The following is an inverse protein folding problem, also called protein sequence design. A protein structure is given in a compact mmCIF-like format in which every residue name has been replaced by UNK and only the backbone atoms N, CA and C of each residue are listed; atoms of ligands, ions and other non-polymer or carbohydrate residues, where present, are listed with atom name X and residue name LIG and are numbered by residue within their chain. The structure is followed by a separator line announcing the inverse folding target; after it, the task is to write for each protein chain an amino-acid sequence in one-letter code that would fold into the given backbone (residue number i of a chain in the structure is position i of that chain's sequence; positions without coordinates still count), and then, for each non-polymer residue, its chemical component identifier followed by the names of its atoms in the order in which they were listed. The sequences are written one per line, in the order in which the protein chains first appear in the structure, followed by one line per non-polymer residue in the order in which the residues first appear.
data_IF_379768360055
#
_entry.id   IF_379768360055
#
_cell.length_a   1.000
_cell.length_b   1.000
_cell.length_c   1.000
_cell.angle_alpha   90.00
_cell.angle_beta   90.00
_cell.angle_gamma   90.00
#
_symmetry.space_group_name_H-M   'P 1'
#
loop_
_entity.id
_entity.type
_entity.pdbx_description
1 polymer ?
#
# COMPACT_ATOMS: atom_id res chain seq x y z
N UNK A 1 -10.43 -8.64 -3.06
CA UNK A 1 -12.01 -8.79 -1.98
C UNK A 1 -11.25 -9.39 -1.07
N UNK A 2 -11.35 -9.27 0.37
CA UNK A 2 -12.02 -9.64 1.60
C UNK A 2 -13.04 -10.83 1.78
N UNK A 3 -12.88 -12.08 2.06
CA UNK A 3 -13.65 -13.13 2.21
C UNK A 3 -14.59 -13.27 3.22
N UNK A 4 -12.97 -13.20 4.71
CA UNK A 4 -13.32 -13.82 5.82
C UNK A 4 -12.21 -13.39 6.55
N UNK A 5 -12.57 -12.92 7.84
CA UNK A 5 -11.46 -12.68 8.96
C UNK A 5 -12.07 -13.53 10.20
N UNK A 6 -10.90 -13.92 10.72
CA UNK A 6 -11.17 -14.88 11.70
C UNK A 6 -10.27 -15.33 12.46
N UNK A 7 -10.02 -14.95 14.16
CA UNK A 7 -9.00 -15.44 14.76
C UNK A 7 -9.34 -17.19 14.64
N UNK A 8 -7.27 -17.23 15.29
CA UNK A 8 -7.24 -18.67 15.12
C UNK A 8 -6.02 -18.83 16.64
N UNK A 9 -6.04 -20.00 17.13
CA UNK A 9 -4.98 -20.14 18.08
C UNK A 9 -4.16 -20.65 17.72
N UNK A 10 -2.69 -19.81 18.23
CA UNK A 10 -1.06 -20.83 17.92
C UNK A 10 -0.78 -21.92 18.13
N UNK A 11 -0.85 -22.36 17.55
CA UNK A 11 -0.05 -24.09 17.88
C UNK A 11 1.22 -24.28 17.37
N UNK A 12 1.06 -25.45 18.44
CA UNK A 12 2.88 -25.92 17.99
C UNK A 12 3.05 -27.27 17.30
N UNK A 13 2.45 -27.24 16.65
CA UNK A 13 2.55 -28.31 15.43
C UNK A 13 2.99 -27.64 14.00
N UNK A 14 2.14 -26.55 13.69
CA UNK A 14 1.90 -25.91 12.42
C UNK A 14 0.44 -25.05 12.68
N UNK A 15 0.49 -24.29 11.28
CA UNK A 15 -0.62 -23.52 11.09
C UNK A 15 -1.46 -24.42 10.06
N UNK A 16 -2.77 -24.43 10.92
CA UNK A 16 -3.85 -25.39 10.83
C UNK A 16 -4.72 -24.72 10.21
N UNK A 17 -5.20 -24.96 8.96
CA UNK A 17 -6.31 -23.53 8.55
C UNK A 17 -7.52 -24.38 7.75
N UNK A 18 -8.80 -24.95 7.83
CA UNK A 18 -10.20 -25.45 7.31
C UNK A 18 -11.14 -24.53 7.21
N UNK A 19 -11.71 -24.05 6.02
CA UNK A 19 -12.60 -23.30 5.77
C UNK A 19 -12.99 -23.80 4.97
N UNK A 20 -14.53 -23.70 4.40
CA UNK A 20 -15.15 -23.83 3.48
C UNK A 20 -15.30 -22.85 2.37
N UNK A 21 -14.92 -21.70 2.72
CA UNK A 21 -14.87 -20.59 1.66
C UNK A 21 -13.31 -20.54 1.17
N UNK A 22 -12.60 -21.93 1.41
CA UNK A 22 -11.34 -22.02 0.38
C UNK A 22 -11.71 -22.77 -0.45
N UNK A 23 -13.04 -23.36 -0.57
CA UNK A 23 -13.72 -24.24 -2.06
C UNK A 23 -14.14 -23.13 -2.85
N UNK A 24 -14.70 -21.96 -2.08
CA UNK A 24 -15.46 -20.97 -3.28
C UNK A 24 -14.18 -20.07 -3.98
N UNK A 25 -12.85 -20.51 -3.71
CA UNK A 25 -11.71 -19.84 -4.67
C UNK A 25 -10.80 -20.69 -5.04
N UNK A 26 -9.34 -20.21 -5.48
CA UNK A 26 -8.27 -20.96 -6.06
C UNK A 26 -8.05 -21.97 -5.13
N UNK A 27 -8.56 -22.07 -3.79
CA UNK A 27 -7.81 -22.95 -2.71
C UNK A 27 -8.88 -24.36 -2.70
N UNK A 28 -8.72 -25.18 -3.66
CA UNK A 28 -9.48 -26.19 -3.37
C UNK A 28 -8.83 -27.82 -3.42
N UNK A 29 -9.22 -28.49 -3.04
CA UNK A 29 -9.06 -30.02 -2.87
C UNK A 29 -8.20 -30.15 -3.64
N UNK A 30 -6.81 -30.25 -4.02
CA UNK A 30 -5.77 -30.62 -4.83
C UNK A 30 -5.35 -29.71 -5.62
N UNK A 31 -5.54 -28.61 -5.20
CA UNK A 31 -4.75 -27.11 -5.81
C UNK A 31 -3.35 -27.50 -5.20
N UNK A 32 -2.95 -26.63 -5.53
CA UNK A 32 -1.41 -26.57 -5.11
C UNK A 32 -1.10 -25.12 -4.60
N UNK A 33 -0.44 -24.76 -3.38
CA UNK A 33 0.37 -23.58 -3.07
C UNK A 33 1.19 -23.56 -2.93
N UNK A 34 1.96 -21.97 -2.22
CA UNK A 34 2.92 -21.61 -1.74
C UNK A 34 2.88 -20.56 -0.86
N UNK A 35 4.00 -20.66 0.67
CA UNK A 35 3.70 -19.70 1.38
C UNK A 35 5.13 -18.84 1.32
N UNK A 36 4.96 -17.63 1.93
CA UNK A 36 6.26 -16.69 2.15
C UNK A 36 6.03 -16.37 3.86
N UNK A 37 7.04 -16.13 4.41
CA UNK A 37 6.79 -16.16 5.74
C UNK A 37 8.11 -14.58 5.96
N UNK A 38 7.65 -13.74 6.83
CA UNK A 38 8.01 -12.48 7.03
C UNK A 38 8.16 -12.55 8.71
N UNK A 39 9.20 -13.15 9.47
CA UNK A 39 9.16 -13.01 10.82
C UNK A 39 9.38 -12.19 11.31
N UNK A 40 9.92 -10.94 10.60
CA UNK A 40 9.78 -9.71 11.49
C UNK A 40 8.75 -9.07 12.07
N UNK A 41 7.52 -9.31 10.76
CA UNK A 41 6.04 -8.80 10.57
C UNK A 41 5.11 -9.15 11.74
N UNK A 42 5.49 -10.86 12.01
CA UNK A 42 5.34 -12.02 12.82
C UNK A 42 3.83 -12.23 11.34
N UNK A 43 3.65 -12.75 10.35
CA UNK A 43 3.45 -12.41 9.16
C UNK A 43 3.78 -13.53 8.20
N UNK A 44 2.61 -14.46 7.89
CA UNK A 44 2.73 -15.30 6.77
C UNK A 44 1.73 -15.41 5.05
N UNK A 45 2.05 -15.09 3.98
CA UNK A 45 0.98 -15.21 3.04
C UNK A 45 0.82 -16.23 2.23
N UNK A 46 -0.14 -17.20 1.93
CA UNK A 46 -0.61 -18.41 1.31
C UNK A 46 -0.80 -17.75 0.02
N UNK A 47 -0.42 -18.38 -1.59
CA UNK A 47 -0.61 -17.87 -2.47
C UNK A 47 -0.86 -19.56 -3.29
N UNK A 48 -1.67 -19.41 -4.35
CA UNK A 48 -2.14 -20.32 -5.60
C UNK A 48 -0.64 -20.20 -5.75
N UNK A 49 -0.48 -22.16 -6.78
CA UNK A 49 0.23 -22.21 -7.54
C UNK A 49 0.21 -23.25 -8.27
N UNK A 50 0.29 -23.01 -9.75
CA UNK A 50 0.43 -24.02 -11.12
C UNK A 50 1.50 -25.04 -10.73
N UNK A 51 2.20 -24.98 -10.07
CA UNK A 51 3.60 -26.19 -9.96
C UNK A 51 3.20 -27.13 -9.02
N UNK A 52 3.19 -28.64 -9.74
CA UNK A 52 2.52 -29.74 -9.16
C UNK A 52 3.86 -29.65 -7.83
N UNK A 53 5.24 -29.85 -7.59
CA UNK A 53 6.04 -29.55 -6.52
C UNK A 53 5.74 -28.54 -5.57
N UNK A 54 5.00 -28.13 -5.77
CA UNK A 54 4.25 -27.23 -4.39
C UNK A 54 3.73 -27.75 -3.43
N UNK A 55 3.07 -27.50 -2.29
CA UNK A 55 2.27 -27.98 -1.30
C UNK A 55 1.03 -28.48 -2.03
N UNK A 56 0.21 -29.07 -1.86
CA UNK A 56 -0.78 -29.49 -1.97
C UNK A 56 -2.11 -29.29 -0.66
N UNK A 57 -3.58 -28.61 -1.35
CA UNK A 57 -4.27 -28.07 -0.41
C UNK A 57 -4.90 -29.36 -0.46
N UNK A 58 -5.08 -30.43 1.35
CA UNK A 58 -5.40 -31.52 1.78
C UNK A 58 -6.93 -31.22 1.36
N UNK A 59 -7.22 -32.37 1.90
CA UNK A 59 -8.64 -32.33 2.46
C UNK A 59 -9.94 -33.04 3.66
N UNK A 60 -10.65 -32.70 4.11
CA UNK A 60 -11.23 -33.45 5.13
C UNK A 60 -12.49 -33.99 4.66
N UNK A 61 -13.27 -35.31 4.63
CA UNK A 61 -14.51 -35.72 4.56
C UNK A 61 -15.22 -35.71 5.44
N UNK A 62 -16.10 -34.88 5.72
CA UNK A 62 -17.55 -34.95 6.53
C UNK A 62 -18.67 -35.69 5.64
N UNK A 63 -19.49 -35.81 6.54
CA UNK A 63 -21.09 -36.23 6.21
C UNK A 63 -21.36 -36.40 5.16
N UNK A 64 -22.15 -34.84 4.32
CA UNK A 64 -22.19 -34.37 3.43
C UNK A 64 -21.51 -33.36 2.40
N UNK A 65 -20.54 -32.90 2.47
CA UNK A 65 -19.35 -32.67 2.11
C UNK A 65 -17.83 -32.43 2.28
N UNK A 66 -17.10 -32.02 1.31
CA UNK A 66 -15.41 -31.89 1.77
C UNK A 66 -14.65 -30.34 1.68
N UNK A 67 -14.14 -30.46 3.00
CA UNK A 67 -13.65 -29.24 3.34
C UNK A 67 -11.76 -29.18 3.20
N UNK A 68 -11.47 -28.12 2.70
CA UNK A 68 -10.32 -27.81 2.22
C UNK A 68 -9.55 -28.13 3.50
N UNK A 69 -8.19 -28.39 3.50
CA UNK A 69 -7.12 -27.80 4.74
C UNK A 69 -6.37 -27.47 4.09
N UNK A 70 -5.78 -26.64 4.99
CA UNK A 70 -3.99 -26.04 4.73
C UNK A 70 -3.41 -26.24 6.03
N UNK A 71 -2.28 -27.70 5.40
CA UNK A 71 -1.62 -27.50 6.95
C UNK A 71 0.06 -27.58 6.37
N UNK A 72 0.32 -26.22 7.14
CA UNK A 72 1.58 -25.86 6.82
C UNK A 72 3.01 -26.19 8.64
N UNK A 73 3.56 -27.27 8.03
CA UNK A 73 4.48 -27.53 9.32
C UNK A 73 5.71 -27.41 9.28
N UNK A 74 5.99 -26.14 8.71
CA UNK A 74 7.50 -25.70 8.33
C UNK A 74 7.92 -24.98 9.97
N UNK A 75 9.05 -25.58 10.85
CA UNK A 75 10.03 -24.62 11.48
C UNK A 75 9.89 -23.46 11.45
N UNK A 76 10.36 -22.77 9.97
CA UNK A 76 10.28 -21.08 10.29
C UNK A 76 8.98 -20.40 9.90
N UNK A 77 7.62 -21.04 9.60
CA UNK A 77 6.78 -20.83 9.95
C UNK A 77 6.21 -20.31 11.47
N UNK A 78 6.64 -21.38 12.45
CA UNK A 78 6.53 -21.70 13.63
C UNK A 78 7.13 -20.82 14.19
N UNK A 79 8.38 -20.52 14.35
CA UNK A 79 9.28 -19.55 14.68
C UNK A 79 8.74 -17.85 14.38
N UNK A 80 7.97 -17.64 13.29
CA UNK A 80 7.68 -16.48 12.69
C UNK A 80 6.34 -16.15 13.51
N UNK A 81 5.72 -16.61 14.54
CA UNK A 81 4.42 -17.15 15.41
C UNK A 81 5.22 -17.10 16.78
N UNK A 82 6.23 -17.93 17.17
CA UNK A 82 6.47 -17.75 18.53
C UNK A 82 6.40 -16.70 19.25
N UNK A 83 6.17 -16.41 20.27
CA UNK A 83 5.48 -15.10 21.24
C UNK A 83 3.93 -14.52 21.08
N UNK A 84 3.27 -15.02 19.95
CA UNK A 84 2.08 -14.68 20.19
C UNK A 84 0.95 -15.07 20.70
N UNK A 85 -0.23 -14.58 21.42
CA UNK A 85 -1.30 -15.06 21.96
C UNK A 85 -2.34 -15.91 20.78
N UNK A 86 -2.52 -15.10 19.38
CA UNK A 86 -3.31 -15.44 18.78
C UNK A 86 -3.04 -15.22 17.87
N UNK A 87 -3.69 -16.12 16.47
CA UNK A 87 -3.26 -15.39 14.97
C UNK A 87 -4.65 -15.10 14.41
N UNK A 88 -4.08 -13.75 13.52
CA UNK A 88 -5.48 -13.82 12.66
C UNK A 88 -5.55 -14.06 11.16
N UNK A 89 -6.34 -14.64 11.18
CA UNK A 89 -6.66 -15.06 9.48
C UNK A 89 -7.36 -14.51 8.78
N UNK A 90 -6.97 -13.97 7.60
CA UNK A 90 -7.55 -13.15 6.56
C UNK A 90 -7.98 -13.88 5.30
N UNK A 91 -8.89 -14.70 4.75
CA UNK A 91 -9.18 -15.20 3.04
C UNK A 91 -9.52 -14.05 2.26
N UNK A 92 -8.52 -13.41 1.16
CA UNK A 92 -9.08 -13.33 -0.13
C UNK A 92 -9.81 -14.07 -1.42
N UNK A 93 -9.47 -13.56 -2.27
CA UNK A 93 -10.44 -13.98 -3.11
C UNK A 93 -8.83 -15.04 -4.00
N UNK A 94 -7.68 -14.73 -3.50
CA UNK A 94 -6.50 -15.13 -4.33
C UNK A 94 -5.34 -16.06 -3.47
N UNK A 95 -5.81 -15.45 -2.14
CA UNK A 95 -4.84 -15.41 -0.84
C UNK A 95 -4.97 -15.54 0.17
N UNK A 96 -4.56 -16.35 1.10
CA UNK A 96 -4.65 -16.54 2.60
C UNK A 96 -3.63 -15.74 3.24
N UNK A 97 -4.05 -14.64 4.34
CA UNK A 97 -2.79 -14.15 5.09
C UNK A 97 -3.14 -14.09 6.66
N UNK A 98 -1.92 -14.74 6.88
CA UNK A 98 -1.97 -15.40 8.36
C UNK A 98 -1.55 -14.19 9.37
N UNK A 99 -1.58 -13.71 10.32
CA UNK A 99 -0.85 -12.83 11.25
C UNK A 99 -0.86 -12.81 12.86
N UNK A 100 0.40 -12.65 13.75
CA UNK A 100 0.50 -13.13 14.46
C UNK A 100 0.26 -11.66 15.76
N UNK A 101 -0.61 -11.66 16.94
CA UNK A 101 -0.19 -10.57 18.07
C UNK A 101 -0.59 -10.95 19.33
N UNK A 102 0.07 -10.07 19.56
CA UNK A 102 0.24 -10.58 21.14
C UNK A 102 -1.20 -9.59 22.09
N UNK A 103 -1.46 -10.17 22.86
CA UNK A 103 -2.81 -9.81 23.96
C UNK A 103 -2.13 -8.73 24.71
N UNK A 104 -2.01 -7.05 25.12
CA UNK A 104 -1.97 -6.36 25.94
C UNK A 104 -2.53 -7.20 27.56
N UNK A 105 -1.41 -7.98 28.26
CA UNK A 105 -2.62 -8.30 29.60
C UNK A 105 -2.40 -7.38 30.43
N UNK A 106 -3.53 -6.33 30.66
CA UNK A 106 -3.83 -5.55 31.76
C UNK A 106 -3.37 -5.60 33.07
N UNK A 107 -1.95 -5.98 33.49
CA UNK A 107 -1.52 -5.86 35.05
C UNK A 107 -0.32 -5.40 35.25
N UNK A 108 -0.42 -4.77 36.26
CA UNK A 108 0.49 -4.39 37.03
C UNK A 108 0.66 -2.67 37.09
N UNK A 109 0.89 -1.67 36.21
CA UNK A 109 0.53 -0.55 36.14
C UNK A 109 -0.48 -0.11 36.04
N UNK A 110 -1.34 -0.11 35.91
CA UNK A 110 -2.67 0.48 36.66
C UNK A 110 -3.19 0.42 37.63
N UNK A 111 -2.66 -0.74 39.04
CA UNK A 111 -2.40 -0.46 40.19
C UNK A 111 -1.95 0.54 40.88
N UNK A 112 -0.63 0.94 40.28
CA UNK A 112 0.12 1.84 40.26
C UNK A 112 -0.52 3.16 39.64
N UNK A 113 -0.68 3.17 38.80
CA UNK A 113 -1.28 4.34 37.78
C UNK A 113 -2.60 4.76 38.70
N UNK A 114 -3.48 3.87 39.57
CA UNK A 114 -4.64 4.70 40.26
C UNK A 114 -4.37 4.83 41.11
N UNK A 115 -2.96 5.22 42.34
CA UNK A 115 -2.56 5.61 43.33
C UNK A 115 -2.01 6.60 42.80
N UNK A 116 -1.20 7.00 41.92
CA UNK A 116 -0.66 8.17 40.87
C UNK A 116 -1.54 9.03 40.87
N UNK A 117 -2.61 8.81 40.24
CA UNK A 117 -3.41 9.67 40.14
C UNK A 117 -4.33 10.60 40.58
N UNK A 118 -4.16 9.84 42.11
CA UNK A 118 -4.85 10.37 43.25
C UNK A 118 -4.35 11.56 43.77
N UNK A 119 -2.83 11.27 43.89
CA UNK A 119 -1.82 12.34 43.97
C UNK A 119 -1.14 13.07 43.29
N UNK A 120 -1.52 13.00 41.90
CA UNK A 120 -0.50 14.22 41.25
C UNK A 120 -2.46 14.56 40.35
N UNK A 121 -2.57 15.65 40.87
CA UNK A 121 -3.77 16.34 39.87
C UNK A 121 -3.12 17.37 39.20
N UNK A 122 -2.81 16.53 37.60
CA UNK A 122 -2.56 17.20 36.70
C UNK A 122 -2.62 16.44 35.69
N UNK A 123 -3.35 16.64 34.45
CA UNK A 123 -3.51 15.81 33.12
C UNK A 123 -1.78 16.11 32.26
N UNK A 124 -1.53 15.05 32.32
CA UNK A 124 -0.19 14.03 31.42
C UNK A 124 -0.73 13.59 30.20
N UNK A 125 -0.74 14.35 29.07
CA UNK A 125 -0.94 13.20 27.95
C UNK A 125 -0.01 11.99 27.91
N UNK A 126 -0.10 10.95 28.14
CA UNK A 126 0.59 9.82 27.69
C UNK A 126 0.85 8.93 26.43
N UNK A 127 2.11 9.51 25.61
CA UNK A 127 2.27 9.70 24.44
C UNK A 127 3.14 8.06 24.16
N UNK A 128 2.42 7.35 23.66
CA UNK A 128 2.57 5.75 23.04
C UNK A 128 4.11 5.49 22.92
N UNK A 129 5.01 4.44 23.14
CA UNK A 129 5.96 4.26 22.14
C UNK A 129 6.03 3.95 20.74
N UNK A 130 4.72 3.08 20.51
CA UNK A 130 4.08 3.68 19.28
C UNK A 130 4.09 4.90 17.85
N UNK A 131 3.98 5.66 19.17
CA UNK A 131 4.20 7.24 18.07
C UNK A 131 6.00 7.38 18.21
N UNK A 132 6.91 6.85 18.20
CA UNK A 132 8.28 7.25 18.19
C UNK A 132 8.55 6.26 16.73
N UNK A 133 8.03 5.05 17.31
CA UNK A 133 8.52 4.12 16.13
C UNK A 133 7.88 4.14 14.86
N UNK A 134 7.96 4.84 14.21
CA UNK A 134 7.28 5.98 12.93
C UNK A 134 8.17 4.79 12.06
N UNK A 135 7.79 3.95 12.07
CA UNK A 135 7.68 2.88 10.53
C UNK A 135 6.70 3.34 9.52
N UNK A 136 6.79 4.26 8.74
CA UNK A 136 5.84 5.15 8.25
C UNK A 136 5.79 3.91 7.00
N UNK A 137 4.00 3.36 7.03
CA UNK A 137 4.06 2.34 6.00
C UNK A 137 4.15 2.94 4.86
N UNK A 138 5.07 2.17 3.95
CA UNK A 138 5.63 3.20 2.42
C UNK A 138 3.98 2.21 2.17
N UNK A 139 3.92 2.65 0.77
CA UNK A 139 2.34 2.25 0.12
C UNK A 139 2.62 0.95 -0.45
N UNK A 140 2.22 -0.62 -0.44
CA UNK A 140 2.80 -1.47 -0.87
C UNK A 140 1.17 -1.61 -2.16
N UNK A 141 1.74 -1.28 -3.29
CA UNK A 141 0.88 -1.52 -4.67
C UNK A 141 1.25 -2.84 -5.39
N UNK A 142 0.34 -3.65 -5.16
CA UNK A 142 0.09 -5.45 -5.90
C UNK A 142 -0.19 -4.62 -7.00
N UNK A 143 0.65 -5.21 -8.27
CA UNK A 143 0.13 -5.30 -9.88
C UNK A 143 0.49 -6.67 -10.02
N UNK A 144 0.05 -6.56 -11.47
CA UNK A 144 0.53 -8.10 -12.18
C UNK A 144 0.89 -7.79 -12.76
N UNK A 145 2.07 -9.18 -13.01
CA UNK A 145 3.43 -9.18 -13.66
C UNK A 145 3.34 -8.17 -15.08
N UNK A 146 2.20 -8.14 -15.75
CA UNK A 146 2.23 -7.60 -17.14
C UNK A 146 2.07 -5.70 -16.78
N UNK A 147 1.47 -5.74 -15.95
CA UNK A 147 0.95 -4.34 -15.39
C UNK A 147 2.08 -3.77 -15.03
N UNK A 148 3.32 -4.35 -14.07
CA UNK A 148 4.44 -3.96 -13.77
C UNK A 148 5.24 -4.04 -15.19
N UNK A 149 5.24 -4.81 -16.28
CA UNK A 149 6.42 -4.51 -17.17
C UNK A 149 6.21 -3.27 -17.85
N UNK A 150 4.50 -3.09 -17.71
CA UNK A 150 4.04 -2.00 -18.50
C UNK A 150 4.68 -0.82 -18.17
N UNK A 151 4.55 -0.92 -16.55
CA UNK A 151 4.87 0.59 -15.82
C UNK A 151 6.33 0.89 -15.94
N UNK A 152 6.93 -0.39 -15.96
CA UNK A 152 8.77 -0.29 -15.80
C UNK A 152 9.36 0.05 -17.49
N UNK A 153 8.19 0.10 -18.10
CA UNK A 153 8.37 0.47 -19.94
C UNK A 153 9.01 -0.59 -20.92
N UNK A 154 9.31 -2.24 -20.30
CA UNK A 154 9.59 -3.05 -20.62
C UNK A 154 9.31 -3.76 -21.97
N UNK A 155 7.93 -3.04 -21.93
CA UNK A 155 7.11 -3.32 -23.94
C UNK A 155 6.60 -2.20 -24.53
N UNK A 156 7.67 -0.93 -23.86
CA UNK A 156 7.23 0.43 -24.67
C UNK A 156 6.79 1.69 -23.66
N UNK A 157 7.09 2.63 -24.51
CA UNK A 157 6.27 4.18 -23.68
C UNK A 157 4.80 4.46 -24.12
N UNK A 158 4.05 3.66 -23.40
CA UNK A 158 2.75 4.00 -23.16
C UNK A 158 2.48 5.04 -22.42
N UNK A 159 1.61 6.15 -23.06
CA UNK A 159 1.26 7.36 -22.09
C UNK A 159 0.30 5.94 -21.08
N UNK A 160 0.40 6.69 -19.46
CA UNK A 160 -0.44 5.84 -18.51
C UNK A 160 -1.43 6.90 -18.38
N UNK A 161 -2.45 6.68 -19.15
CA UNK A 161 -3.72 7.81 -18.92
C UNK A 161 -4.17 8.05 -17.22
N UNK A 162 -3.84 8.89 -16.60
CA UNK A 162 -4.17 8.87 -14.80
C UNK A 162 -5.75 8.92 -14.83
N UNK A 163 -6.58 8.71 -15.33
CA UNK A 163 -7.82 7.97 -15.66
C UNK A 163 -8.16 7.16 -14.96
N UNK A 164 -7.29 6.12 -15.16
CA UNK A 164 -7.55 4.78 -14.72
C UNK A 164 -8.07 4.81 -13.01
N UNK A 165 -6.99 5.87 -12.67
CA UNK A 165 -7.55 5.98 -10.97
C UNK A 165 -8.51 7.40 -10.72
N UNK A 166 -8.88 7.77 -11.51
CA UNK A 166 -9.50 8.60 -10.79
C UNK A 166 -10.78 9.33 -11.79
N UNK A 167 -11.06 8.18 -13.07
CA UNK A 167 -12.19 8.25 -13.51
C UNK A 167 -13.12 7.44 -12.85
N UNK A 168 -14.30 7.84 -12.31
CA UNK A 168 -15.67 7.26 -11.62
C UNK A 168 -16.15 6.51 -12.49
N UNK A 169 -15.76 5.92 -13.72
CA UNK A 169 -16.67 5.14 -14.82
C UNK A 169 -15.79 4.47 -15.88
N UNK A 170 -14.92 4.02 -15.04
CA UNK A 170 -14.40 2.43 -16.13
C UNK A 170 -13.67 1.18 -15.06
N UNK A 171 -14.76 0.15 -15.37
CA UNK A 171 -14.11 -1.34 -15.31
C UNK A 171 -13.30 -1.49 -14.30
N UNK A 172 -12.60 -1.10 -13.09
CA UNK A 172 -11.45 -1.87 -12.68
C UNK A 172 -11.89 -1.88 -11.30
N UNK A 173 -11.98 -3.51 -10.96
CA UNK A 173 -12.54 -3.43 -9.60
C UNK A 173 -12.16 -2.65 -8.80
N UNK A 174 -13.91 -2.71 -8.26
CA UNK A 174 -14.05 -1.97 -6.70
C UNK A 174 -13.24 -2.09 -5.45
N UNK A 175 -12.54 -3.17 -5.29
CA UNK A 175 -11.48 -3.42 -4.13
C UNK A 175 -10.50 -3.25 -4.29
N UNK A 176 -9.83 -2.34 -5.55
CA UNK A 176 -8.75 -1.66 -5.24
C UNK A 176 -8.93 -0.02 -4.88
N UNK A 177 -9.97 0.63 -5.15
CA UNK A 177 -10.27 2.04 -4.63
C UNK A 177 -10.54 2.08 -3.17
N UNK A 178 -11.31 1.61 -2.64
CA UNK A 178 -11.31 1.15 -1.16
C UNK A 178 -10.37 1.50 -0.18
N UNK A 179 -9.33 1.09 -0.63
CA UNK A 179 -7.37 1.26 0.06
C UNK A 179 -7.00 1.89 -0.16
N UNK A 180 -6.81 2.68 -1.21
CA UNK A 180 -6.19 3.45 -2.12
C UNK A 180 -6.55 5.09 -1.60
N UNK A 181 -7.72 5.22 -2.01
CA UNK A 181 -7.99 6.13 -1.17
C UNK A 181 -8.20 7.00 -0.20
N UNK A 182 -8.26 6.20 1.12
CA UNK A 182 -7.96 6.28 2.38
C UNK A 182 -5.88 6.44 2.49
N UNK A 183 -5.66 5.26 1.76
CA UNK A 183 -3.80 5.93 2.14
C UNK A 183 -3.58 7.12 1.61
N UNK A 184 -4.15 7.27 -0.15
CA UNK A 184 -3.23 8.57 -0.22
C UNK A 184 -4.29 10.11 0.68
N UNK A 185 -5.59 10.13 0.59
CA UNK A 185 -6.15 10.64 1.80
C UNK A 185 -5.26 10.85 3.05
N UNK A 186 -4.34 10.33 3.68
CA UNK A 186 -3.79 10.17 4.99
C UNK A 186 -2.25 10.48 4.93
N UNK A 187 -1.69 10.93 3.27
CA UNK A 187 -0.57 10.70 3.18
C UNK A 187 -0.02 12.25 3.65
N UNK A 188 0.43 12.47 4.68
CA UNK A 188 0.71 13.53 4.96
C UNK A 188 2.35 14.34 4.65
N UNK A 189 2.37 13.82 3.77
CA UNK A 189 3.80 14.97 2.66
C UNK A 189 3.36 14.52 1.37
N UNK A 190 2.82 16.28 1.17
CA UNK A 190 2.44 17.04 0.28
C UNK A 190 3.70 16.26 -1.13
N UNK A 191 2.79 15.31 -1.96
CA UNK A 191 3.22 15.02 -3.13
C UNK A 191 4.17 15.71 -4.18
N UNK A 192 5.17 16.08 -3.94
CA UNK A 192 6.77 16.76 -4.62
C UNK A 192 5.76 16.65 -6.16
N UNK A 193 6.00 17.45 -6.80
CA UNK A 193 5.57 18.03 -8.42
C UNK A 193 6.51 18.55 -8.53
N UNK A 194 7.38 18.33 -9.93
CA UNK A 194 7.82 18.81 -10.85
C UNK A 194 7.21 19.52 -12.18
N UNK A 195 6.95 20.65 -12.69
CA UNK A 195 5.85 21.33 -13.58
C UNK A 195 6.80 21.81 -15.08
N UNK A 196 6.48 20.98 -16.01
CA UNK A 196 6.77 21.39 -17.25
C UNK A 196 6.14 22.26 -18.25
N UNK A 197 6.51 23.30 -19.13
CA UNK A 197 5.96 24.26 -19.97
C UNK A 197 4.59 24.97 -18.92
N UNK A 198 5.05 25.07 -17.46
CA UNK A 198 4.09 25.27 -16.45
C UNK A 198 3.46 26.91 -16.84
N UNK A 199 3.53 27.69 -17.87
CA UNK A 199 3.00 28.73 -18.04
C UNK A 199 2.90 29.82 -17.35
N UNK A 200 1.68 30.45 -17.17
CA UNK A 200 1.61 31.58 -15.73
C UNK A 200 1.25 30.57 -14.43
N UNK A 201 1.00 29.21 -14.11
CA UNK A 201 0.75 28.59 -13.44
C UNK A 201 -0.80 27.81 -12.99
N UNK A 202 -1.45 28.09 -14.25
CA UNK A 202 -2.85 27.85 -14.02
C UNK A 202 -2.86 26.08 -13.57
N UNK A 203 -2.04 25.08 -13.87
CA UNK A 203 -2.31 23.94 -13.53
C UNK A 203 -1.53 23.60 -12.09
N UNK A 204 -0.57 24.25 -12.37
CA UNK A 204 0.36 24.31 -10.92
C UNK A 204 -0.59 24.44 -9.67
N UNK A 205 -1.32 25.81 -9.96
CA UNK A 205 -2.12 26.27 -8.79
C UNK A 205 -3.39 25.25 -8.00
N UNK A 206 -4.01 24.49 -9.21
CA UNK A 206 -5.33 23.42 -8.71
C UNK A 206 -4.41 22.19 -8.44
N UNK A 207 -2.63 21.62 -8.62
CA UNK A 207 -1.73 21.02 -7.76
C UNK A 207 -1.48 21.29 -6.40
N UNK A 208 -1.26 22.35 -6.12
CA UNK A 208 -1.00 23.44 -4.91
C UNK A 208 -2.36 23.53 -4.36
N UNK A 209 -3.38 24.10 -4.34
CA UNK A 209 -4.80 23.78 -3.89
C UNK A 209 -5.33 22.70 -3.23
N UNK A 210 -4.67 21.27 -4.15
CA UNK A 210 -5.19 20.08 -4.01
C UNK A 210 -4.22 19.79 -2.69
N UNK A 211 -3.38 19.77 -2.18
CA UNK A 211 -1.77 19.75 -1.32
C UNK A 211 -1.13 19.38 -1.58
N UNK A 212 -0.65 19.34 -2.98
CA UNK A 212 0.40 19.02 -3.31
C UNK A 212 1.69 20.04 -3.64
N UNK A 213 3.18 19.70 -3.09
CA UNK A 213 4.07 20.71 -3.41
C UNK A 213 5.06 20.66 -4.51
N UNK A 214 4.84 22.04 -5.30
CA UNK A 214 5.26 22.01 -6.55
C UNK A 214 7.11 22.31 -6.24
N UNK A 215 8.03 21.62 -6.80
CA UNK A 215 8.85 21.81 -6.06
C UNK A 215 10.04 22.64 -7.62
N UNK A 216 9.53 22.68 -8.48
CA UNK A 216 10.06 23.11 -9.80
C UNK A 216 9.11 23.41 -11.16
N UNK A 217 9.70 24.16 -11.56
CA UNK A 217 8.45 24.83 -12.71
C UNK A 217 9.21 25.12 -13.94
N UNK A 218 9.22 25.44 -14.93
CA UNK A 218 9.81 25.57 -16.37
C UNK A 218 9.23 25.61 -17.49
N UNK A 219 9.59 27.18 -17.51
CA UNK A 219 8.63 28.09 -19.05
C UNK A 219 9.43 28.39 -19.71
N UNK A 220 9.48 28.81 -21.15
CA UNK A 220 9.91 29.30 -22.03
C UNK A 220 9.78 30.59 -22.13
N UNK A 221 8.81 31.26 -21.87
CA UNK A 221 7.91 32.37 -21.94
C UNK A 221 8.38 33.50 -20.85
N UNK A 222 9.07 34.12 -21.24
CA UNK A 222 9.47 35.00 -19.82
C UNK A 222 8.47 35.87 -18.96
N UNK A 223 7.06 36.54 -19.89
CA UNK A 223 5.84 37.39 -18.97
C UNK A 223 5.06 36.10 -18.41
N UNK A 224 5.14 34.83 -18.94
CA UNK A 224 3.99 33.80 -18.69
C UNK A 224 5.43 33.57 -16.70
N UNK A 225 6.54 33.58 -16.89
CA UNK A 225 7.45 33.39 -15.58
C UNK A 225 7.49 34.54 -14.89
N UNK A 226 6.94 35.74 -15.19
CA UNK A 226 6.67 36.85 -14.62
C UNK A 226 5.69 37.12 -13.57
N UNK A 227 4.37 36.25 -14.27
CA UNK A 227 3.04 36.16 -13.96
C UNK A 227 2.92 35.21 -12.78
N UNK A 228 3.63 34.04 -13.11
CA UNK A 228 3.89 32.54 -12.53
C UNK A 228 4.72 33.12 -11.11
N UNK A 229 6.00 33.65 -10.98
CA UNK A 229 6.62 34.13 -9.85
C UNK A 229 5.35 35.07 -8.62
N UNK A 230 5.00 36.36 -9.55
CA UNK A 230 4.11 37.24 -8.40
C UNK A 230 2.42 36.38 -7.71
N UNK A 231 1.94 35.32 -8.43
CA UNK A 231 1.08 34.57 -7.70
C UNK A 231 0.95 33.24 -6.76
N UNK A 232 2.63 32.69 -7.26
CA UNK A 232 3.08 31.10 -7.23
C UNK A 232 4.04 31.14 -6.35
N UNK A 233 4.99 31.21 -6.93
CA UNK A 233 6.67 31.80 -6.13
C UNK A 233 7.72 31.68 -6.72
N UNK A 234 8.84 31.86 -6.79
CA UNK A 234 9.96 31.97 -7.07
C UNK A 234 11.05 30.51 -7.59
N UNK A 235 9.87 29.57 -7.61
CA UNK A 235 10.85 28.19 -8.42
C UNK A 235 10.85 27.82 -9.45
N UNK A 236 10.39 28.67 -10.52
CA UNK A 236 10.07 28.85 -11.62
C UNK A 236 11.17 28.66 -12.29
N UNK A 237 11.49 28.52 -13.34
CA UNK A 237 13.07 28.72 -14.28
C UNK A 237 12.11 29.02 -15.80
N UNK A 238 13.11 30.22 -16.19
CA UNK A 238 12.67 30.96 -17.36
C UNK A 238 14.13 29.78 -18.26
N UNK A 239 13.41 29.03 -19.25
CA UNK A 239 14.37 28.44 -19.83
C UNK A 239 13.81 27.27 -21.11
N UNK A 240 14.50 26.98 -22.40
CA UNK A 240 14.14 25.79 -23.26
C UNK A 240 14.85 24.86 -22.57
N UNK A 241 13.47 23.67 -22.28
CA UNK A 241 13.41 22.77 -22.05
C UNK A 241 14.60 21.82 -22.75
N UNK A 242 14.84 21.68 -24.20
CA UNK A 242 15.74 21.05 -25.23
C UNK A 242 17.26 21.50 -24.52
N UNK A 243 17.28 22.70 -23.99
CA UNK A 243 18.79 22.91 -24.08
C UNK A 243 19.00 23.11 -22.45
N UNK A 244 18.02 23.37 -21.69
CA UNK A 244 18.02 23.19 -19.95
C UNK A 244 19.13 22.16 -19.70
N UNK A 245 19.66 22.48 -18.72
CA UNK A 245 20.43 21.37 -17.85
C UNK A 245 19.95 20.36 -17.08
N UNK A 246 19.54 19.10 -17.48
CA UNK A 246 18.88 18.17 -16.81
C UNK A 246 19.11 17.80 -15.01
N UNK A 247 20.29 18.48 -14.95
CA UNK A 247 21.15 18.26 -13.79
C UNK A 247 20.31 19.22 -12.31
N UNK A 248 19.92 20.10 -13.16
CA UNK A 248 19.49 21.17 -12.53
C UNK A 248 18.00 20.75 -12.32
N UNK A 249 16.96 20.40 -12.77
CA UNK A 249 15.95 19.98 -12.71
C UNK A 249 15.74 19.01 -11.13
N UNK A 250 15.00 19.44 -10.20
CA UNK A 250 14.46 18.48 -9.24
C UNK A 250 14.26 17.49 -9.35
N UNK A 251 14.26 16.36 -8.78
CA UNK A 251 13.80 15.14 -9.29
C UNK A 251 12.29 15.29 -8.02
N UNK A 252 11.08 14.98 -8.29
CA UNK A 252 9.85 14.87 -7.76
C UNK A 252 9.37 13.81 -8.36
N UNK A 253 8.46 12.83 -7.19
CA UNK A 253 7.81 11.66 -7.89
C UNK A 253 7.04 11.98 -8.98
N UNK A 254 6.53 13.35 -9.15
CA UNK A 254 5.46 13.48 -10.28
C UNK A 254 6.12 14.49 -10.83
N UNK A 255 6.16 14.28 -12.11
CA UNK A 255 5.89 15.26 -13.37
C UNK A 255 5.25 15.60 -14.12
N UNK A 256 4.39 17.01 -14.13
CA UNK A 256 3.26 17.30 -14.97
C UNK A 256 3.82 18.45 -16.36
N UNK A 257 2.72 18.69 -17.28
CA UNK A 257 3.21 19.41 -18.33
C UNK A 257 2.63 19.30 -19.07
N UNK A 258 1.28 20.41 -19.62
CA UNK A 258 0.99 20.89 -20.78
C UNK A 258 1.66 20.90 -22.15
N UNK A 259 2.61 20.06 -23.01
CA UNK A 259 3.38 20.62 -24.20
C UNK A 259 2.40 21.26 -24.99
N UNK A 260 3.11 22.10 -25.82
CA UNK A 260 2.59 22.98 -26.95
C UNK A 260 1.80 22.40 -27.94
N UNK A 261 0.33 22.29 -27.82
CA UNK A 261 -0.16 21.80 -29.16
C UNK A 261 0.43 21.99 -30.22
N UNK A 262 0.83 21.05 -31.61
CA UNK A 262 1.17 21.53 -32.11
C UNK A 262 0.26 22.36 -33.57
N UNK A 263 0.59 23.13 -33.87
CA UNK A 263 -0.85 24.40 -34.50
C UNK A 263 -0.93 23.83 -35.66
N UNK A 264 -2.19 23.14 -35.35
CA UNK A 264 -3.13 22.81 -36.57
C UNK A 264 -3.52 23.83 -37.36
N UNK A 265 -2.40 24.32 -38.37
CA UNK A 265 -2.99 24.81 -39.45
C UNK A 265 -3.07 24.61 -40.75
#
# INVERSE_FOLDING_TARGET
MLLKKRQAKVSQRGVYLQDRILQEIVFQPGSHYKYVIDQRSKKMIILSSDMETNNTVSHRRLKESVKPVIDIRDKAALAAFEGCDYLQVEIFGDQVVVQGYVTEKATTFQKVARTASKLFGQKCKIVDISDILSVKKRAEIVLSRKGLQKAAGLLGYEQIELDLFFSENSGISDSSKSYIQPALANLEMPLQVASLFSGAGIMDLGFLESGFDVVFALELDEEAVKTYRHNIGSHIFNGDITKFDKNTIRKAPMMIGGSPLPRFL
#
